data_IF_069181953204
#
_entry.id   IF_069181953204
#
_cell.length_a   1.000
_cell.length_b   1.000
_cell.length_c   1.000
_cell.angle_alpha   90.00
_cell.angle_beta   90.00
_cell.angle_gamma   90.00
#
_symmetry.space_group_name_H-M   'P 1'
#
loop_
_entity.id
_entity.type
_entity.pdbx_description
1 polymer ?
#
# COMPACT_ATOMS: atom_id res chain seq x y z
N UNK A 1 25.84 20.16 -19.91
CA UNK A 1 24.53 20.01 -20.34
C UNK A 1 23.85 19.47 -19.09
N UNK A 2 23.25 20.25 -18.49
CA UNK A 2 22.20 19.49 -17.18
C UNK A 2 21.33 18.70 -17.60
N UNK A 3 21.28 17.44 -16.82
CA UNK A 3 20.13 16.45 -17.31
C UNK A 3 18.80 16.80 -16.08
N UNK A 4 17.69 17.49 -16.11
CA UNK A 4 16.85 17.67 -15.09
C UNK A 4 15.92 16.79 -15.10
N UNK A 5 16.03 15.64 -14.22
CA UNK A 5 14.95 14.89 -13.82
C UNK A 5 14.27 14.72 -12.52
N UNK A 6 12.67 15.05 -13.14
CA UNK A 6 12.68 14.78 -11.90
C UNK A 6 12.47 13.51 -11.16
N UNK A 7 12.83 13.88 -9.62
CA UNK A 7 12.51 11.92 -8.74
C UNK A 7 11.12 12.59 -8.52
N UNK A 8 10.52 11.37 -8.61
CA UNK A 8 9.19 11.47 -7.63
C UNK A 8 8.99 11.21 -6.30
N UNK A 9 7.97 11.21 -5.50
CA UNK A 9 8.03 10.74 -4.27
C UNK A 9 7.60 9.30 -4.54
N UNK A 10 7.63 8.64 -3.33
CA UNK A 10 6.91 7.30 -3.37
C UNK A 10 5.71 7.02 -4.30
N UNK A 11 5.13 6.00 -4.46
CA UNK A 11 3.78 5.85 -5.26
C UNK A 11 3.79 6.50 -6.21
N UNK A 12 4.68 7.23 -7.12
CA UNK A 12 4.84 8.21 -8.11
C UNK A 12 5.46 7.59 -9.39
N UNK A 13 5.53 7.89 -10.74
CA UNK A 13 6.11 7.56 -11.60
C UNK A 13 6.50 8.70 -13.01
N UNK A 14 7.76 8.62 -13.55
CA UNK A 14 7.94 10.02 -14.07
C UNK A 14 6.96 9.92 -15.67
N UNK A 15 6.30 10.62 -16.14
CA UNK A 15 6.04 10.58 -17.29
C UNK A 15 6.53 11.63 -18.41
N UNK A 16 6.47 11.60 -19.41
CA UNK A 16 6.60 12.64 -20.25
C UNK A 16 7.99 13.09 -20.41
N UNK A 17 9.09 12.45 -21.00
CA UNK A 17 10.63 12.35 -20.88
C UNK A 17 11.67 12.77 -19.64
N UNK A 18 10.42 12.55 -18.06
CA UNK A 18 11.18 12.90 -17.11
C UNK A 18 11.13 13.96 -16.09
N UNK A 19 9.71 14.90 -16.75
CA UNK A 19 9.42 16.05 -16.55
C UNK A 19 8.53 15.99 -15.37
N UNK A 20 7.19 15.31 -15.52
CA UNK A 20 5.93 15.09 -14.32
C UNK A 20 5.89 14.13 -13.93
N UNK A 21 5.63 14.15 -12.26
CA UNK A 21 4.97 12.70 -11.72
C UNK A 21 3.93 13.17 -11.92
N UNK A 22 2.98 12.61 -12.49
CA UNK A 22 1.77 12.55 -13.16
C UNK A 22 0.89 11.37 -12.91
N UNK A 23 1.96 10.22 -13.21
CA UNK A 23 0.98 8.85 -13.09
C UNK A 23 1.26 8.11 -11.76
N UNK A 24 0.17 6.91 -11.35
CA UNK A 24 0.05 6.98 -10.08
C UNK A 24 0.82 5.41 -10.14
N UNK A 25 1.81 5.23 -8.95
CA UNK A 25 2.13 3.56 -9.24
C UNK A 25 0.86 2.53 -8.94
N UNK A 26 0.60 1.64 -9.52
CA UNK A 26 -0.30 0.56 -8.66
C UNK A 26 0.84 -0.60 -8.04
N UNK A 27 0.60 0.10 -6.64
CA UNK A 27 0.97 -1.19 -5.88
C UNK A 27 0.44 -2.76 -5.40
N UNK A 28 -0.91 -2.46 -5.73
CA UNK A 28 -1.99 -3.44 -5.66
C UNK A 28 -0.88 -4.59 -6.56
N UNK A 29 -0.31 -4.26 -7.90
CA UNK A 29 0.35 -5.16 -8.62
C UNK A 29 1.25 -6.00 -7.70
N UNK A 30 2.06 -6.24 -6.76
CA UNK A 30 2.75 -6.31 -5.69
C UNK A 30 1.83 -7.45 -4.82
N UNK A 31 0.96 -7.19 -4.89
CA UNK A 31 0.18 -7.99 -3.66
C UNK A 31 0.54 -8.11 -2.70
N UNK A 32 0.25 -6.84 -2.28
CA UNK A 32 0.88 -6.45 -1.16
C UNK A 32 -0.04 -6.79 0.34
N UNK A 33 -1.13 -7.00 0.06
CA UNK A 33 -2.32 -7.53 1.39
C UNK A 33 -2.56 -8.78 1.33
N UNK A 34 -1.87 -9.26 2.70
CA UNK A 34 -2.28 -10.57 3.40
C UNK A 34 -3.32 -10.86 3.79
N UNK A 35 -3.27 -12.12 4.32
CA UNK A 35 -4.71 -12.75 4.60
C UNK A 35 -6.09 -12.96 3.92
N UNK A 36 -5.87 -12.68 2.78
CA UNK A 36 -7.58 -12.59 1.74
C UNK A 36 -7.88 -11.22 1.55
N UNK A 37 -7.02 -10.20 2.12
CA UNK A 37 -7.06 -8.88 2.22
C UNK A 37 -7.67 -8.49 0.51
N UNK A 38 -8.18 -7.54 0.46
CA UNK A 38 -8.27 -7.01 -1.18
C UNK A 38 -7.81 -5.52 -1.19
N UNK A 39 -7.02 -5.40 -2.18
CA UNK A 39 -6.27 -4.71 -2.71
C UNK A 39 -6.63 -3.37 -3.28
N UNK A 40 -6.75 -2.43 -2.67
CA UNK A 40 -7.63 -1.07 -3.38
C UNK A 40 -6.45 -0.21 -3.90
N UNK A 41 -5.76 0.14 -5.25
CA UNK A 41 -5.00 1.58 -5.38
C UNK A 41 -5.48 2.54 -5.25
N UNK A 42 -4.68 3.60 -4.88
CA UNK A 42 -5.20 5.33 -4.28
C UNK A 42 -4.24 5.51 -4.64
N UNK A 43 -4.65 7.24 -5.20
CA UNK A 43 -3.73 8.39 -5.52
C UNK A 43 -2.63 8.15 -4.63
N UNK A 44 -1.13 8.08 -4.86
CA UNK A 44 0.35 8.36 -4.22
C UNK A 44 0.23 7.03 -3.31
N UNK A 45 -0.51 5.78 -3.28
CA UNK A 45 -0.58 4.67 -2.64
C UNK A 45 -1.52 3.75 -2.68
N UNK A 46 -1.33 2.56 -1.61
CA UNK A 46 -2.68 1.58 -1.41
C UNK A 46 -3.79 1.18 -0.19
N UNK A 47 -4.58 0.61 -0.56
CA UNK A 47 -5.34 0.59 0.56
C UNK A 47 -5.86 -1.08 0.61
N UNK A 48 -5.76 -2.08 2.18
CA UNK A 48 -5.69 -3.05 1.82
C UNK A 48 -7.22 -3.08 3.05
N UNK A 49 -8.45 -4.10 2.09
CA UNK A 49 -9.34 -3.94 2.54
C UNK A 49 -9.44 -5.25 3.38
N UNK A 50 -9.19 -5.12 4.51
CA UNK A 50 -9.17 -6.37 5.55
C UNK A 50 -10.21 -7.72 5.65
N UNK A 51 -10.27 -8.81 5.87
CA UNK A 51 -11.24 -9.70 6.10
C UNK A 51 -11.48 -9.72 7.60
N UNK A 52 -12.80 -10.29 8.04
CA UNK A 52 -13.25 -10.08 9.38
C UNK A 52 -12.48 -11.03 10.23
N UNK A 53 -11.45 -10.18 11.45
CA UNK A 53 -10.39 -10.88 12.10
C UNK A 53 -9.02 -10.49 11.80
N UNK A 54 -8.76 -9.53 10.84
CA UNK A 54 -7.41 -9.45 10.10
C UNK A 54 -7.30 -7.36 10.18
N UNK A 55 -6.48 -6.98 10.77
CA UNK A 55 -5.78 -5.33 10.64
C UNK A 55 -4.61 -5.56 10.35
N UNK A 56 -4.36 -3.86 10.63
CA UNK A 56 -3.41 -3.65 9.60
C UNK A 56 -3.25 -2.81 8.30
N UNK A 57 -1.61 -2.27 8.29
CA UNK A 57 -1.68 -1.67 7.16
C UNK A 57 -2.06 -2.65 5.57
N UNK A 58 -1.48 -4.11 5.97
CA UNK A 58 -1.13 -5.21 5.01
C UNK A 58 -2.12 -6.28 5.32
N UNK A 59 -3.32 -6.09 6.45
CA UNK A 59 -3.88 -7.29 6.89
C UNK A 59 -2.89 -8.11 7.44
N UNK A 60 -1.62 -8.08 8.08
CA UNK A 60 -0.93 -8.87 8.97
C UNK A 60 -0.77 -9.05 10.02
N UNK A 61 -2.03 -8.24 10.88
CA UNK A 61 -2.40 -8.32 12.05
C UNK A 61 -3.63 -9.56 12.83
N UNK A 62 -3.35 -10.21 13.18
CA UNK A 62 -5.07 -11.28 13.47
C UNK A 62 -5.81 -10.60 14.73
N UNK A 63 -6.21 -10.53 14.59
CA UNK A 63 -7.66 -9.69 15.70
C UNK A 63 -7.79 -10.94 16.27
N UNK A 64 -8.45 -11.94 16.59
CA UNK A 64 -8.57 -13.42 17.01
C UNK A 64 -7.22 -13.28 18.18
N UNK A 65 -6.15 -13.33 17.98
CA UNK A 65 -4.91 -13.78 18.24
C UNK A 65 -4.47 -12.26 19.24
N UNK A 66 -4.66 -11.23 18.77
CA UNK A 66 -4.61 -9.70 19.32
C UNK A 66 -5.94 -9.52 20.56
N UNK A 67 -6.98 -9.59 20.36
CA UNK A 67 -8.30 -9.69 21.32
C UNK A 67 -8.73 -11.00 21.77
N UNK A 68 -7.95 -12.24 21.85
CA UNK A 68 -8.72 -13.24 22.08
C UNK A 68 -8.66 -13.36 23.54
N UNK A 69 -9.11 -14.35 24.09
CA UNK A 69 -9.03 -14.85 25.64
C UNK A 69 -8.53 -15.05 26.06
N UNK A 70 -7.15 -14.73 25.64
CA UNK A 70 -5.69 -14.51 26.53
C UNK A 70 -5.26 -12.52 26.78
N UNK A 71 -6.23 -12.07 26.49
CA UNK A 71 -6.46 -10.66 27.61
C UNK A 71 -7.08 -10.28 28.77
N UNK A 72 -6.49 -11.08 29.74
CA UNK A 72 -6.73 -11.53 30.86
C UNK A 72 -5.73 -11.37 31.58
N UNK A 73 -5.52 -9.85 32.24
CA UNK A 73 -4.33 -9.71 33.44
C UNK A 73 -4.90 -10.24 34.66
#
# INVERSE_FOLDING_TARGET
MGNYTCVCDEGWYTTDNGLNCATDIDECLKEPCLNNGTCKNTIGSFHCACTQNWTGSTCEIDLLTSFGPFSGG
#
